data_IF_889417205176
#
_entry.id   IF_889417205176
#
_cell.length_a   1.000
_cell.length_b   1.000
_cell.length_c   1.000
_cell.angle_alpha   90.00
_cell.angle_beta   90.00
_cell.angle_gamma   90.00
#
_symmetry.space_group_name_H-M   'P 1'
#
loop_
_entity.id
_entity.type
_entity.pdbx_description
1 polymer ?
#
# COMPACT_ATOMS: atom_id res chain seq x y z
N UNK A 1 38.63 18.64 17.44
CA UNK A 1 37.73 17.56 18.68
C UNK A 1 36.28 18.30 18.32
N UNK A 2 35.77 17.40 17.65
CA UNK A 2 35.04 16.11 17.77
C UNK A 2 33.88 16.32 18.64
N UNK A 3 32.39 16.06 17.53
CA UNK A 3 32.09 14.76 17.06
C UNK A 3 30.80 15.69 16.49
N UNK A 4 30.75 14.92 15.42
CA UNK A 4 29.15 15.09 14.22
C UNK A 4 28.44 13.92 15.15
N UNK A 5 27.43 13.89 15.44
CA UNK A 5 26.21 12.73 15.79
C UNK A 5 25.15 12.53 14.30
N UNK A 6 25.49 11.73 13.69
CA UNK A 6 24.52 11.19 12.26
C UNK A 6 23.52 10.53 13.20
N UNK A 7 22.33 10.88 12.83
CA UNK A 7 21.34 9.75 13.38
C UNK A 7 20.22 9.91 12.28
N UNK A 8 20.76 8.44 11.88
CA UNK A 8 19.74 7.53 10.88
C UNK A 8 18.05 7.92 11.39
N UNK A 9 18.08 8.50 10.41
CA UNK A 9 16.14 8.44 10.01
C UNK A 9 15.52 7.10 9.47
N UNK A 10 14.69 6.74 10.71
CA UNK A 10 14.05 5.31 10.55
C UNK A 10 12.97 5.65 9.51
N UNK A 11 12.91 5.09 8.30
CA UNK A 11 11.92 4.87 7.19
C UNK A 11 11.52 3.62 7.85
N UNK A 12 9.87 3.94 8.30
CA UNK A 12 9.39 2.93 8.22
C UNK A 12 8.70 2.65 6.66
N UNK A 13 9.03 1.26 6.36
CA UNK A 13 8.62 0.77 5.45
C UNK A 13 7.67 -0.89 6.42
N UNK A 14 6.14 -0.48 5.67
CA UNK A 14 5.14 -1.31 5.58
C UNK A 14 5.13 -2.38 4.40
N UNK A 15 5.56 -3.65 4.77
CA UNK A 15 5.80 -4.84 3.45
C UNK A 15 4.44 -5.60 3.90
N UNK A 16 3.40 -5.63 2.73
CA UNK A 16 2.41 -6.40 3.08
C UNK A 16 2.16 -7.76 2.67
N UNK A 17 2.70 -8.96 3.22
CA UNK A 17 1.95 -9.85 2.41
C UNK A 17 0.17 -10.17 2.19
N UNK A 18 -0.19 -10.20 1.37
CA UNK A 18 -1.39 -10.83 0.83
C UNK A 18 -1.64 -11.62 1.42
N UNK A 19 -2.70 -11.83 2.37
CA UNK A 19 -3.06 -13.37 3.30
C UNK A 19 -4.42 -13.06 3.16
N UNK A 20 -4.87 -13.99 2.10
CA UNK A 20 -6.23 -14.62 1.42
C UNK A 20 -6.73 -15.71 2.88
N UNK A 21 -7.90 -15.16 3.04
CA UNK A 21 -9.34 -16.32 3.52
C UNK A 21 -10.10 -15.55 3.81
N UNK A 22 -11.44 -15.79 3.66
CA UNK A 22 -12.43 -17.26 3.25
C UNK A 22 -13.90 -16.75 3.14
N UNK A 23 -14.79 -16.79 3.13
CA UNK A 23 -15.40 -17.65 1.93
C UNK A 23 -16.74 -18.32 1.65
N UNK A 24 -17.30 -18.14 0.16
CA UNK A 24 -18.90 -19.18 0.16
C UNK A 24 -18.76 -18.52 -1.27
N UNK A 25 -19.23 -20.11 -1.89
CA UNK A 25 -19.88 -21.08 -2.07
C UNK A 25 -19.66 -21.99 -3.42
N UNK A 26 -20.12 -23.33 -3.50
CA UNK A 26 -20.11 -24.13 -3.79
C UNK A 26 -19.49 -24.36 -5.80
N UNK A 27 -18.36 -24.62 -5.66
CA UNK A 27 -18.49 -26.74 -6.42
C UNK A 27 -17.63 -27.35 -6.35
N UNK A 28 -17.65 -28.54 -6.45
CA UNK A 28 -16.84 -29.56 -6.19
C UNK A 28 -15.95 -30.27 -7.31
N UNK A 29 -15.00 -30.47 -6.77
CA UNK A 29 -14.26 -31.77 -7.28
C UNK A 29 -13.83 -31.98 -9.39
N UNK A 30 -12.43 -31.89 -9.47
CA UNK A 30 -11.72 -32.37 -10.12
C UNK A 30 -10.17 -32.93 -10.10
N UNK A 31 -9.49 -34.01 -10.14
CA UNK A 31 -7.87 -34.24 -9.97
C UNK A 31 -7.31 -34.02 -8.81
N UNK A 32 -6.97 -35.10 -8.35
CA UNK A 32 -5.66 -35.80 -7.64
C UNK A 32 -5.14 -36.28 -8.41
N UNK A 33 -4.30 -35.80 -8.94
CA UNK A 33 -2.87 -36.16 -10.10
C UNK A 33 -2.32 -34.98 -10.46
N UNK A 34 -1.35 -34.70 -10.25
CA UNK A 34 0.07 -33.70 -10.38
C UNK A 34 0.51 -33.24 -9.36
N UNK A 35 1.92 -33.40 -8.62
CA UNK A 35 2.32 -32.19 -7.70
C UNK A 35 2.73 -31.38 -8.46
N UNK A 36 2.96 -29.87 -7.95
CA UNK A 36 4.35 -29.33 -8.25
C UNK A 36 4.52 -28.87 -9.40
N UNK A 37 4.41 -28.70 -10.34
CA UNK A 37 4.25 -27.56 -11.36
C UNK A 37 3.40 -26.39 -12.00
N UNK A 38 4.40 -25.11 -11.38
CA UNK A 38 4.62 -23.92 -12.59
C UNK A 38 3.40 -23.17 -12.58
N UNK A 39 3.59 -22.20 -11.57
CA UNK A 39 2.84 -20.74 -12.04
C UNK A 39 4.40 -20.28 -11.55
N UNK A 40 5.77 -20.15 -11.28
CA UNK A 40 6.67 -19.27 -11.58
C UNK A 40 6.08 -18.20 -13.05
N UNK A 41 5.56 -17.17 -12.98
CA UNK A 41 5.26 -16.14 -13.24
C UNK A 41 5.96 -15.12 -12.49
N UNK A 42 7.13 -15.67 -12.19
CA UNK A 42 8.15 -14.29 -11.68
C UNK A 42 7.78 -13.11 -12.36
N UNK A 43 6.81 -12.04 -12.42
CA UNK A 43 6.25 -11.26 -12.96
C UNK A 43 7.30 -10.16 -12.05
N UNK A 44 8.66 -9.94 -13.14
CA UNK A 44 9.54 -9.15 -13.43
C UNK A 44 8.92 -7.62 -13.63
N UNK A 45 7.76 -7.33 -13.62
CA UNK A 45 7.49 -6.00 -13.77
C UNK A 45 7.49 -4.85 -12.39
N UNK A 46 8.37 -4.63 -13.27
CA UNK A 46 8.93 -3.57 -12.17
C UNK A 46 7.47 -2.80 -11.44
N UNK A 47 7.64 -2.53 -9.94
CA UNK A 47 6.45 -2.11 -9.23
C UNK A 47 6.65 -0.46 -9.57
N UNK A 48 5.37 0.23 -10.07
CA UNK A 48 4.79 1.38 -9.93
C UNK A 48 4.97 2.26 -8.61
N UNK A 49 5.28 2.98 -9.00
CA UNK A 49 5.12 4.17 -7.80
C UNK A 49 4.57 5.72 -7.73
N UNK A 50 4.09 5.82 -6.89
CA UNK A 50 3.08 7.24 -7.02
C UNK A 50 3.81 7.81 -5.54
N UNK A 51 4.00 9.46 -6.01
CA UNK A 51 4.33 10.28 -4.47
C UNK A 51 2.98 11.26 -4.72
N UNK A 52 2.81 11.60 -3.92
CA UNK A 52 2.25 12.61 -3.07
C UNK A 52 1.04 12.94 -1.83
N UNK A 53 0.14 13.55 -1.57
CA UNK A 53 -0.21 13.64 -0.17
C UNK A 53 -1.63 12.94 -0.19
N UNK A 54 -2.53 12.06 0.46
CA UNK A 54 -3.84 11.54 0.90
C UNK A 54 -4.28 13.33 0.50
N UNK A 55 -5.20 12.85 -0.81
CA UNK A 55 -6.54 14.51 -0.21
C UNK A 55 -7.84 13.90 -0.05
N UNK A 56 -8.16 12.29 -0.02
CA UNK A 56 -9.33 12.02 0.55
C UNK A 56 -8.95 10.74 0.95
N UNK A 57 -10.20 9.92 2.34
CA UNK A 57 -10.53 8.63 2.36
C UNK A 57 -12.10 8.47 1.59
N UNK A 58 -12.26 7.14 1.47
CA UNK A 58 -13.10 6.72 1.01
C UNK A 58 -13.68 5.30 1.92
N UNK A 59 -15.00 6.15 2.06
CA UNK A 59 -15.56 4.94 3.33
C UNK A 59 -16.63 4.44 2.74
N UNK A 60 -17.47 3.44 2.71
CA UNK A 60 -18.39 2.94 2.74
C UNK A 60 -19.57 3.12 3.25
N UNK A 61 -20.66 3.32 3.01
CA UNK A 61 -22.16 3.42 4.05
C UNK A 61 -22.32 2.86 5.46
N UNK A 62 -21.57 1.73 5.86
CA UNK A 62 -21.22 0.95 7.27
C UNK A 62 -20.34 1.95 7.96
N UNK A 63 -19.03 2.43 7.04
CA UNK A 63 -18.15 3.76 7.77
C UNK A 63 -17.14 2.65 7.35
N UNK A 64 -17.09 1.71 7.07
CA UNK A 64 -15.86 0.68 6.80
C UNK A 64 -14.69 0.94 5.58
N UNK A 65 -13.13 1.47 5.54
CA UNK A 65 -12.64 2.03 4.58
C UNK A 65 -12.44 1.13 3.68
N UNK A 66 -12.78 1.69 2.51
CA UNK A 66 -12.84 1.18 0.94
C UNK A 66 -11.55 1.68 0.20
N UNK A 67 -11.05 3.02 0.40
CA UNK A 67 -9.65 3.06 -0.54
C UNK A 67 -9.45 4.78 0.31
N UNK A 68 -8.53 5.32 -0.46
CA UNK A 68 -8.14 6.44 -0.55
C UNK A 68 -7.77 7.26 -1.95
N UNK A 69 -7.79 8.54 -1.88
CA UNK A 69 -7.24 9.62 -2.88
C UNK A 69 -5.61 9.92 -2.63
N UNK A 70 -4.68 10.09 -3.85
CA UNK A 70 -3.75 10.55 -3.23
C UNK A 70 -3.53 11.54 -4.77
N UNK A 71 -3.14 12.87 -4.15
CA UNK A 71 -2.69 13.96 -4.99
C UNK A 71 -1.32 14.36 -5.44
N UNK A 72 -0.91 14.04 -6.59
CA UNK A 72 0.54 13.86 -6.46
C UNK A 72 0.93 15.35 -6.65
N UNK A 73 2.61 15.92 -6.94
CA UNK A 73 2.61 17.15 -7.18
C UNK A 73 2.46 17.96 -8.57
N UNK A 74 2.32 16.92 -9.47
CA UNK A 74 2.32 17.15 -10.71
C UNK A 74 0.33 17.63 -10.86
N UNK A 75 -0.18 17.20 -9.86
CA UNK A 75 -1.89 17.47 -9.64
C UNK A 75 -2.88 16.48 -10.20
N UNK A 76 -1.99 15.24 -10.26
CA UNK A 76 -2.93 14.15 -11.09
C UNK A 76 -3.75 13.64 -9.53
N UNK A 77 -4.67 13.19 -9.16
CA UNK A 77 -5.31 12.16 -8.38
C UNK A 77 -5.61 10.80 -8.52
N UNK A 78 -4.77 10.10 -7.67
CA UNK A 78 -5.08 8.42 -7.95
C UNK A 78 -5.32 7.71 -6.60
N UNK A 79 -6.51 7.53 -6.96
CA UNK A 79 -7.60 6.19 -6.50
C UNK A 79 -7.33 4.87 -6.30
N UNK A 80 -6.58 4.72 -4.69
CA UNK A 80 -6.30 3.49 -4.18
C UNK A 80 -7.76 3.05 -3.50
N UNK A 81 -7.53 1.15 -3.32
CA UNK A 81 -8.58 0.40 -2.90
C UNK A 81 -7.92 -0.67 -2.10
N UNK A 82 -8.28 -0.58 -1.09
CA UNK A 82 -7.56 -1.82 0.17
C UNK A 82 -8.79 -1.72 1.24
N UNK A 83 -9.24 -2.90 1.79
CA UNK A 83 -10.35 -3.06 3.03
C UNK A 83 -9.20 -3.27 4.56
N UNK A 84 -7.87 -3.06 4.17
CA UNK A 84 -6.74 -3.30 5.25
C UNK A 84 -6.78 -2.60 5.92
N UNK A 85 -7.18 -3.23 7.35
CA UNK A 85 -7.57 -2.06 8.67
C UNK A 85 -5.76 -1.24 9.02
N UNK A 86 -4.75 -1.99 8.72
CA UNK A 86 -3.25 -1.53 9.18
C UNK A 86 -3.41 -0.44 7.65
N UNK A 87 -3.99 -0.51 6.59
CA UNK A 87 -3.56 0.65 5.25
C UNK A 87 -4.32 1.64 5.72
N UNK A 88 -5.06 1.83 6.29
CA UNK A 88 -6.01 2.63 6.61
C UNK A 88 -5.75 3.25 8.16
N UNK A 89 -4.71 2.61 9.13
CA UNK A 89 -4.10 3.26 10.03
C UNK A 89 -2.76 4.46 10.00
N UNK A 90 -2.66 3.85 8.60
CA UNK A 90 -1.48 4.46 8.15
C UNK A 90 -1.79 5.73 7.43
N UNK A 91 -2.59 5.44 5.80
CA UNK A 91 -3.23 6.54 5.88
C UNK A 91 -3.46 7.45 6.52
N UNK A 92 -4.79 7.20 7.50
CA UNK A 92 -5.39 8.26 8.22
C UNK A 92 -4.14 8.96 8.90
N UNK A 93 -2.76 8.31 9.61
CA UNK A 93 -2.28 8.96 10.28
C UNK A 93 -1.07 9.99 8.85
N UNK A 94 -0.95 9.17 7.48
CA UNK A 94 -0.26 10.31 7.32
C UNK A 94 -1.10 11.78 6.73
N UNK A 95 -2.64 11.37 6.53
CA UNK A 95 -3.84 12.45 6.22
C UNK A 95 -3.77 13.48 7.31
N UNK A 96 -3.74 13.19 8.04
CA UNK A 96 -3.38 13.75 9.52
C UNK A 96 -2.59 14.69 10.08
N UNK A 97 -1.00 13.90 9.88
CA UNK A 97 -0.02 14.75 9.61
C UNK A 97 0.27 15.43 8.54
N UNK A 98 -0.34 15.42 7.45
CA UNK A 98 -0.12 16.04 6.15
C UNK A 98 1.29 15.34 6.04
N UNK A 99 1.52 13.89 5.93
CA UNK A 99 2.86 13.83 5.42
C UNK A 99 3.09 13.22 4.16
N UNK A 100 3.80 13.51 3.37
CA UNK A 100 3.91 12.69 1.83
C UNK A 100 3.68 11.35 1.97
N UNK A 101 3.60 11.05 1.01
CA UNK A 101 3.55 9.09 1.00
C UNK A 101 3.56 8.58 -0.36
N UNK A 102 4.78 7.49 -0.14
CA UNK A 102 4.73 6.99 -1.65
C UNK A 102 4.26 5.49 -1.56
N UNK A 103 2.77 5.39 -2.70
CA UNK A 103 2.30 3.99 -2.68
C UNK A 103 3.00 3.42 -4.02
N UNK A 104 3.48 2.05 -3.61
CA UNK A 104 3.86 1.36 -4.62
C UNK A 104 2.65 0.08 -4.57
N UNK A 105 2.62 -0.15 -6.26
CA UNK A 105 1.19 -0.78 -7.08
C UNK A 105 1.97 -1.60 -8.02
N UNK A 106 1.63 -2.96 -7.98
CA UNK A 106 2.04 -3.84 -9.26
C UNK A 106 1.61 -3.57 -10.71
N UNK A 107 1.98 -3.42 -11.64
CA UNK A 107 2.04 -3.85 -13.00
C UNK A 107 0.30 -3.85 -13.42
N UNK A 108 -0.07 -4.92 -13.00
CA UNK A 108 -0.95 -5.46 -13.22
C UNK A 108 -2.53 -4.83 -12.54
N UNK A 109 -2.11 -4.54 -11.02
CA UNK A 109 -3.07 -4.03 -10.26
C UNK A 109 -2.97 -2.70 -9.77
N UNK A 110 -2.83 -1.52 -10.70
CA UNK A 110 -2.47 0.03 -10.61
C UNK A 110 -3.13 0.30 -9.66
N UNK A 111 -4.45 0.02 -9.05
CA UNK A 111 -5.49 0.70 -7.90
C UNK A 111 -5.18 -0.39 -6.93
N UNK A 112 -4.33 -1.60 -6.27
CA UNK A 112 -4.05 -1.48 -5.46
C UNK A 112 -2.97 -1.78 -4.78
N UNK A 113 -2.69 -0.86 -3.52
CA UNK A 113 -1.54 -0.67 -2.68
C UNK A 113 -0.89 -2.29 -2.02
N UNK A 114 0.10 -2.53 -2.49
CA UNK A 114 0.87 -3.46 -2.08
C UNK A 114 2.05 -3.08 -1.27
N UNK A 115 2.70 -1.64 -1.01
CA UNK A 115 3.69 -1.51 -0.41
C UNK A 115 3.04 0.61 -0.13
N UNK A 116 3.05 0.85 1.10
CA UNK A 116 2.92 2.38 1.77
C UNK A 116 4.53 2.89 2.56
N UNK A 117 4.87 3.87 1.62
CA UNK A 117 5.71 4.58 2.49
C UNK A 117 5.98 6.01 3.21
N UNK A 118 5.87 6.39 4.39
CA UNK A 118 5.69 7.84 5.27
C UNK A 118 6.93 7.95 4.52
N UNK A 119 6.43 9.45 3.83
CA UNK A 119 7.86 10.49 3.83
C UNK A 119 7.69 11.12 4.92
N UNK A 120 8.06 11.41 5.89
CA UNK A 120 8.06 12.40 7.16
C UNK A 120 9.03 13.83 6.49
N UNK A 121 8.23 14.82 6.16
CA UNK A 121 8.83 15.67 6.11
C UNK A 121 10.33 16.54 7.84
N UNK A 122 11.59 16.67 7.95
CA UNK A 122 12.07 16.62 8.86
C UNK A 122 11.55 17.53 9.48
N UNK A 123 10.67 17.49 10.58
CA UNK A 123 10.52 18.75 11.40
C UNK A 123 11.69 19.53 11.70
N UNK A 124 12.30 20.50 11.55
CA UNK A 124 12.86 21.68 11.84
C UNK A 124 12.37 22.24 12.97
N UNK A 125 12.79 21.42 14.08
CA UNK A 125 12.66 21.87 15.58
C UNK A 125 13.46 23.12 15.92
#
# INVERSE_FOLDING_TARGET
>A
MSDAETRAGKNKVAKFSATSRRASSVRAALCRALPFLRTRLQTTSIPRRTTGKVSSLEYDRFGDFEGFRLLTEEGFEHAFRSREHAIEDVIRCAWRERDVITVIVLRHEPHVPVSIVLRRAPRLH
#
